data_IF_574589451236
#
_entry.id   IF_574589451236
#
_cell.length_a   1.000
_cell.length_b   1.000
_cell.length_c   1.000
_cell.angle_alpha   90.00
_cell.angle_beta   90.00
_cell.angle_gamma   90.00
#
_symmetry.space_group_name_H-M   'P 1'
#
loop_
_entity.id
_entity.type
_entity.pdbx_description
1 polymer ?
#
# COMPACT_ATOMS: atom_id res chain seq x y z
N UNK A 1 -2.09 -56.72 20.82
CA UNK A 1 -1.49 -55.50 21.86
C UNK A 1 -1.24 -54.41 20.50
N UNK A 2 -0.13 -54.93 19.83
CA UNK A 2 0.68 -53.93 18.79
C UNK A 2 -0.17 -52.89 17.58
N UNK A 3 -1.19 -54.36 17.57
CA UNK A 3 -1.91 -53.43 16.03
C UNK A 3 -3.05 -52.62 16.45
N UNK A 4 -3.27 -52.75 18.31
CA UNK A 4 -4.24 -51.34 18.25
C UNK A 4 -3.29 -50.00 18.72
N UNK A 5 -2.52 -50.30 19.36
CA UNK A 5 -1.43 -49.10 19.25
C UNK A 5 -1.29 -48.14 18.00
N UNK A 6 -0.97 -49.46 17.05
CA UNK A 6 -0.55 -48.56 16.15
C UNK A 6 -1.67 -47.68 15.13
N UNK A 7 -3.11 -48.00 15.21
CA UNK A 7 -4.44 -47.56 14.69
C UNK A 7 -4.02 -46.09 15.88
N UNK A 8 -4.14 -46.01 17.13
CA UNK A 8 -4.19 -44.91 18.02
C UNK A 8 -2.96 -43.61 17.64
N UNK A 9 -2.08 -44.26 17.21
CA UNK A 9 -0.83 -43.76 16.51
C UNK A 9 -1.32 -43.04 15.16
N UNK A 10 -1.71 -43.46 14.37
CA UNK A 10 -2.49 -43.00 13.26
C UNK A 10 -3.46 -42.00 12.96
N UNK A 11 -4.22 -42.32 14.11
CA UNK A 11 -5.63 -41.20 14.23
C UNK A 11 -4.97 -39.86 14.68
N UNK A 12 -4.00 -40.25 15.74
CA UNK A 12 -3.33 -38.89 16.53
C UNK A 12 -2.82 -38.01 15.32
N UNK A 13 -2.23 -38.49 14.20
CA UNK A 13 -1.66 -37.89 13.02
C UNK A 13 -2.64 -37.02 12.05
N UNK A 14 -3.87 -37.79 11.79
CA UNK A 14 -4.82 -36.76 11.17
C UNK A 14 -5.39 -35.96 12.33
N UNK A 15 -5.09 -35.53 13.28
CA UNK A 15 -5.73 -34.37 14.10
C UNK A 15 -4.91 -33.04 13.62
N UNK A 16 -3.32 -33.29 13.44
CA UNK A 16 -2.45 -32.55 13.42
C UNK A 16 -2.84 -31.61 12.25
N UNK A 17 -3.11 -32.14 11.10
CA UNK A 17 -3.96 -31.69 9.99
C UNK A 17 -4.90 -30.35 9.91
N UNK A 18 -5.39 -29.92 10.96
CA UNK A 18 -6.16 -28.65 10.73
C UNK A 18 -5.34 -27.22 10.91
N UNK A 19 -4.35 -26.89 10.16
CA UNK A 19 -4.12 -25.52 10.30
C UNK A 19 -5.09 -24.62 9.71
N UNK A 20 -6.12 -24.48 10.45
CA UNK A 20 -7.08 -23.14 9.92
C UNK A 20 -6.34 -22.05 10.44
N UNK A 21 -5.33 -21.72 9.28
CA UNK A 21 -5.17 -20.39 8.82
C UNK A 21 -6.18 -19.22 7.80
N UNK A 22 -7.19 -20.01 7.00
CA UNK A 22 -8.05 -18.66 6.90
C UNK A 22 -8.97 -17.80 7.76
N UNK A 23 -8.91 -18.20 8.47
CA UNK A 23 -10.34 -17.13 9.31
C UNK A 23 -9.43 -15.90 10.15
N UNK A 24 -8.03 -15.60 10.34
CA UNK A 24 -7.64 -14.74 11.13
C UNK A 24 -7.26 -13.88 10.04
N UNK A 25 -6.53 -14.03 9.00
CA UNK A 25 -6.65 -13.18 7.62
C UNK A 25 -7.76 -12.11 7.49
N UNK A 26 -8.82 -12.53 7.69
CA UNK A 26 -10.55 -12.04 7.40
C UNK A 26 -10.41 -11.27 8.66
N UNK A 27 -10.14 -11.48 9.88
CA UNK A 27 -10.56 -10.72 11.27
C UNK A 27 -9.95 -9.65 11.34
N UNK A 28 -8.52 -9.53 10.45
CA UNK A 28 -7.38 -8.52 10.56
C UNK A 28 -7.88 -7.32 9.94
N UNK A 29 -8.54 -7.86 8.37
CA UNK A 29 -9.00 -6.54 7.36
C UNK A 29 -10.49 -5.68 8.19
N UNK A 30 -11.27 -6.57 8.70
CA UNK A 30 -12.34 -5.89 9.69
C UNK A 30 -11.66 -4.94 10.67
N UNK A 31 -10.96 -5.50 11.39
CA UNK A 31 -10.53 -4.38 12.70
C UNK A 31 -9.26 -3.27 12.05
N UNK A 32 -9.11 -3.32 10.51
CA UNK A 32 -8.08 -2.29 10.48
C UNK A 32 -8.37 -0.83 11.05
N UNK A 33 -9.28 -0.36 10.77
CA UNK A 33 -9.93 0.65 11.33
C UNK A 33 -9.47 1.43 12.37
N UNK A 34 -10.10 0.18 13.57
CA UNK A 34 -9.76 -0.05 14.78
C UNK A 34 -8.39 0.28 15.29
N UNK A 35 -7.57 -0.61 14.61
CA UNK A 35 -5.92 -0.88 14.67
C UNK A 35 -5.12 0.63 14.47
N UNK A 36 -5.83 1.09 13.15
CA UNK A 36 -5.09 2.73 13.13
C UNK A 36 -5.53 3.61 13.98
N UNK A 37 -7.16 3.40 14.50
CA UNK A 37 -7.48 4.81 15.67
C UNK A 37 -6.36 4.39 17.11
N UNK A 38 -6.44 3.55 17.52
CA UNK A 38 -5.35 3.01 18.14
C UNK A 38 -4.11 3.46 18.50
N UNK A 39 -3.22 3.31 17.02
CA UNK A 39 -2.08 3.59 16.97
C UNK A 39 -2.29 5.44 16.92
N UNK A 40 -3.00 6.14 15.94
CA UNK A 40 -3.41 7.56 16.07
C UNK A 40 -3.73 8.13 17.66
N UNK A 41 -4.02 7.49 18.45
CA UNK A 41 -4.31 8.06 19.50
C UNK A 41 -2.87 7.77 20.30
N UNK A 42 -1.85 7.18 20.57
CA UNK A 42 -0.77 6.65 21.06
C UNK A 42 0.46 7.84 20.49
N UNK A 43 0.29 8.34 18.69
CA UNK A 43 1.11 9.14 18.13
C UNK A 43 0.74 10.86 18.69
N UNK A 44 -0.62 10.58 18.75
CA UNK A 44 -0.72 12.11 19.61
C UNK A 44 -0.88 11.91 20.79
N UNK A 45 -1.14 11.51 21.80
CA UNK A 45 -0.35 11.34 23.27
C UNK A 45 0.82 11.45 22.77
N UNK A 46 1.99 10.83 22.01
CA UNK A 46 3.25 11.15 22.53
C UNK A 46 3.48 12.40 21.69
N UNK A 47 2.95 12.74 20.80
CA UNK A 47 3.18 14.57 20.36
C UNK A 47 2.63 15.49 21.32
N UNK A 48 1.77 15.16 22.06
CA UNK A 48 0.92 16.11 23.16
C UNK A 48 2.20 16.42 24.37
N UNK A 49 2.50 15.10 24.55
CA UNK A 49 3.65 15.16 25.70
C UNK A 49 5.41 15.67 25.38
N UNK A 50 5.57 15.26 24.38
CA UNK A 50 7.00 15.55 23.97
C UNK A 50 7.51 16.14 22.49
N UNK A 51 6.12 16.67 22.10
CA UNK A 51 6.23 18.05 21.11
C UNK A 51 6.41 17.64 20.34
N UNK A 52 7.10 16.57 19.60
CA UNK A 52 7.53 16.18 18.30
C UNK A 52 7.08 14.75 17.86
N UNK A 53 6.67 14.85 16.82
CA UNK A 53 6.64 12.95 16.32
C UNK A 53 7.06 12.06 16.20
N UNK A 54 6.36 10.84 16.57
CA UNK A 54 7.27 9.24 16.52
C UNK A 54 7.49 8.81 15.39
N UNK A 55 8.49 9.26 14.40
CA UNK A 55 8.69 8.65 13.21
C UNK A 55 9.95 8.10 12.78
N UNK A 56 10.24 7.14 11.98
CA UNK A 56 11.54 6.95 10.75
C UNK A 56 11.38 7.65 9.68
N UNK A 57 12.47 8.16 9.28
CA UNK A 57 12.37 9.06 8.38
C UNK A 57 13.22 8.26 7.16
N UNK A 58 12.10 8.63 5.75
CA UNK A 58 12.07 7.38 4.15
C UNK A 58 12.69 8.60 3.35
N UNK A 59 13.52 8.68 2.29
CA UNK A 59 14.10 9.61 1.91
C UNK A 59 13.26 9.00 0.33
N UNK A 60 13.23 8.02 0.09
CA UNK A 60 11.96 7.32 -0.94
C UNK A 60 10.76 7.51 -0.48
N UNK A 61 10.03 8.63 -1.16
CA UNK A 61 8.59 8.60 -0.91
C UNK A 61 7.78 7.96 -1.49
N UNK A 62 7.94 7.93 -2.68
CA UNK A 62 7.90 7.21 -4.13
C UNK A 62 6.85 5.94 -4.10
N UNK A 63 7.43 5.04 -2.98
CA UNK A 63 6.82 3.57 -2.51
C UNK A 63 5.62 4.10 -1.49
N UNK A 64 6.02 4.67 -0.16
CA UNK A 64 4.79 4.78 0.58
C UNK A 64 3.80 6.13 0.28
N UNK A 65 4.41 7.01 -0.32
CA UNK A 65 4.13 8.06 -0.81
C UNK A 65 3.66 9.07 0.57
N UNK A 66 4.30 8.72 1.43
CA UNK A 66 4.66 9.64 2.35
C UNK A 66 6.55 8.70 2.60
N UNK A 67 7.02 10.45 3.60
CA UNK A 67 8.64 9.93 4.05
C UNK A 67 8.71 9.65 5.64
N UNK A 68 7.21 9.44 6.37
CA UNK A 68 7.18 9.03 7.76
C UNK A 68 6.72 8.21 7.97
N UNK A 69 7.51 6.95 8.62
CA UNK A 69 7.08 5.49 9.12
C UNK A 69 6.77 6.14 10.14
N UNK A 70 5.39 5.16 10.81
CA UNK A 70 5.23 5.45 12.50
C UNK A 70 6.24 4.65 13.31
N UNK A 71 7.18 5.05 14.56
CA UNK A 71 8.23 4.61 15.16
C UNK A 71 7.51 3.74 16.31
N UNK A 72 7.37 2.66 16.04
CA UNK A 72 6.50 2.21 17.76
C UNK A 72 6.95 1.48 18.71
N UNK A 73 8.72 1.76 18.51
CA UNK A 73 9.45 1.98 19.74
C UNK A 73 9.35 2.97 20.75
N UNK A 74 9.17 4.42 19.75
CA UNK A 74 9.17 5.65 20.08
C UNK A 74 7.66 5.89 20.97
N UNK A 75 6.66 5.11 20.55
CA UNK A 75 5.31 4.88 21.15
C UNK A 75 5.46 3.59 22.40
N UNK A 76 6.40 2.71 22.24
CA UNK A 76 6.26 1.36 22.96
C UNK A 76 5.75 2.18 24.38
N UNK A 77 5.35 1.27 25.26
CA UNK A 77 4.42 1.39 26.32
C UNK A 77 2.94 2.04 26.34
N UNK A 78 2.69 3.05 25.00
CA UNK A 78 1.62 3.61 24.56
C UNK A 78 0.43 3.08 23.97
N UNK A 79 0.99 2.18 23.11
CA UNK A 79 0.54 1.52 22.44
C UNK A 79 0.80 -0.42 22.39
N UNK A 80 0.64 -1.50 22.23
CA UNK A 80 1.02 -2.74 21.70
C UNK A 80 0.87 -2.52 20.02
N UNK A 81 2.23 -2.61 19.41
CA UNK A 81 1.94 -3.17 18.08
C UNK A 81 0.82 -4.22 17.26
N UNK A 82 0.12 -3.35 16.71
CA UNK A 82 -1.30 -4.12 16.05
C UNK A 82 -0.70 -5.44 15.32
N UNK A 83 -1.66 -6.30 15.16
CA UNK A 83 -1.14 -7.36 14.61
C UNK A 83 -1.58 -7.26 13.44
N UNK A 84 -2.17 -6.71 12.59
CA UNK A 84 -2.12 -6.19 11.06
C UNK A 84 -0.69 -5.27 10.81
N UNK A 85 0.21 -5.16 11.76
CA UNK A 85 1.45 -4.18 11.43
C UNK A 85 2.31 -4.88 10.80
N UNK A 86 3.06 -5.23 10.03
CA UNK A 86 4.34 -5.64 9.51
C UNK A 86 5.36 -6.10 10.82
N UNK A 87 5.21 -5.65 11.57
CA UNK A 87 6.42 -5.90 12.72
C UNK A 87 5.59 -7.06 13.81
N UNK A 88 4.99 -7.15 13.11
CA UNK A 88 3.73 -8.75 14.20
C UNK A 88 3.48 -9.42 12.93
N UNK A 89 4.22 -9.25 11.67
CA UNK A 89 3.56 -10.26 10.88
C UNK A 89 2.70 -9.90 9.88
N UNK A 90 1.89 -8.77 10.08
CA UNK A 90 0.71 -8.57 9.46
C UNK A 90 1.38 -7.55 8.33
N UNK A 91 0.48 -7.33 7.07
CA UNK A 91 0.54 -6.76 5.66
C UNK A 91 0.83 -5.67 5.79
N UNK A 92 0.68 -4.89 6.76
CA UNK A 92 0.78 -3.25 6.67
C UNK A 92 1.93 -2.67 7.56
N UNK A 93 2.39 -1.36 6.90
CA UNK A 93 3.05 -0.27 7.46
C UNK A 93 2.10 1.00 7.55
N UNK A 94 2.71 1.08 8.96
CA UNK A 94 2.21 2.12 9.99
C UNK A 94 2.79 3.37 8.80
N UNK A 95 2.07 4.80 8.66
CA UNK A 95 2.71 6.02 7.99
C UNK A 95 2.39 7.23 8.47
N UNK A 96 2.53 8.17 8.71
CA UNK A 96 2.07 9.38 9.11
C UNK A 96 2.25 10.18 8.10
N UNK A 97 1.05 10.98 7.49
CA UNK A 97 0.79 11.97 6.28
C UNK A 97 0.28 13.16 6.91
N UNK A 98 0.35 13.92 6.03
CA UNK A 98 -0.20 15.36 7.24
C UNK A 98 0.51 16.24 7.76
N UNK A 99 1.71 15.32 7.92
CA UNK A 99 3.01 16.01 9.47
C UNK A 99 3.04 17.44 9.45
N UNK A 100 2.55 18.50 8.49
CA UNK A 100 2.60 19.87 8.63
C UNK A 100 1.77 20.26 9.21
N UNK A 101 0.33 19.38 8.95
CA UNK A 101 -0.56 20.49 9.36
C UNK A 101 -1.24 19.54 10.65
N UNK A 102 -1.67 18.13 10.28
CA UNK A 102 -2.39 17.53 11.46
C UNK A 102 -1.98 15.99 10.85
N UNK A 103 -0.86 15.46 11.49
CA UNK A 103 -0.71 14.74 11.42
C UNK A 103 -1.37 13.53 11.58
N UNK A 104 -1.30 12.73 10.41
CA UNK A 104 -2.44 11.56 10.58
C UNK A 104 -1.71 10.36 10.42
N UNK A 105 -2.87 9.06 10.45
CA UNK A 105 -2.06 7.71 10.66
C UNK A 105 -2.68 6.86 9.84
N UNK A 106 -1.98 6.22 8.82
CA UNK A 106 -2.38 5.87 7.46
C UNK A 106 -1.68 4.26 7.31
N UNK A 107 -2.22 3.88 6.46
CA UNK A 107 -0.96 2.73 6.09
C UNK A 107 -1.00 2.31 4.39
N UNK A 108 0.10 1.52 4.48
CA UNK A 108 0.60 1.27 3.58
C UNK A 108 0.72 -0.21 3.34
N UNK A 109 -0.16 -1.09 2.37
CA UNK A 109 -0.14 -2.36 1.90
C UNK A 109 1.10 -2.94 1.36
N UNK A 110 1.43 -3.80 2.11
CA UNK A 110 2.97 -4.65 1.65
C UNK A 110 2.62 -5.41 0.41
N UNK A 111 1.43 -6.31 0.11
CA UNK A 111 0.83 -7.27 -0.78
C UNK A 111 0.71 -6.24 -2.16
N UNK A 112 0.75 -4.82 -1.82
CA UNK A 112 1.02 -3.96 -3.44
C UNK A 112 2.93 -3.88 -3.64
N UNK A 113 3.76 -3.75 -2.52
CA UNK A 113 4.96 -4.13 -3.01
C UNK A 113 5.25 -5.35 -3.60
N UNK A 114 4.48 -6.17 -3.06
CA UNK A 114 5.58 -7.62 -3.77
C UNK A 114 4.92 -7.75 -5.25
N UNK A 115 3.59 -7.42 -5.54
CA UNK A 115 3.17 -7.86 -6.55
C UNK A 115 4.02 -6.31 -7.99
N UNK A 116 4.39 -5.16 -7.47
CA UNK A 116 4.75 -4.18 -8.36
C UNK A 116 6.64 -4.71 -8.15
N UNK A 117 7.09 -5.22 -7.02
CA UNK A 117 8.75 -5.85 -7.16
C UNK A 117 8.66 -6.77 -8.30
N UNK A 118 7.71 -8.08 -8.23
CA UNK A 118 7.36 -9.02 -9.29
C UNK A 118 7.44 -9.00 -10.57
N UNK A 119 6.95 -7.69 -10.62
CA UNK A 119 6.47 -7.20 -12.23
C UNK A 119 8.10 -6.05 -12.29
N UNK A 120 8.32 -5.63 -11.81
CA UNK A 120 9.96 -4.49 -11.68
C UNK A 120 10.79 -5.60 -11.94
N UNK A 121 10.86 -6.92 -11.63
CA UNK A 121 12.22 -7.62 -11.87
C UNK A 121 11.34 -8.20 -13.45
N UNK A 122 10.28 -8.38 -14.41
CA UNK A 122 10.13 -8.66 -15.15
C UNK A 122 10.33 -7.64 -16.26
N UNK A 123 10.57 -6.44 -15.81
CA UNK A 123 10.88 -5.18 -16.66
C UNK A 123 11.78 -5.31 -16.95
N UNK A 124 12.66 -5.49 -15.66
CA UNK A 124 14.41 -5.72 -15.40
C UNK A 124 14.95 -6.38 -16.47
N UNK A 125 14.62 -7.69 -16.44
CA UNK A 125 14.81 -8.89 -17.50
C UNK A 125 14.46 -8.49 -18.71
N UNK A 126 13.14 -7.66 -18.84
CA UNK A 126 13.25 -7.35 -20.74
C UNK A 126 14.27 -6.55 -21.00
N UNK A 127 14.58 -5.20 -20.06
CA UNK A 127 16.01 -4.32 -20.02
C UNK A 127 17.23 -5.06 -20.91
N UNK A 128 17.22 -5.73 -19.65
CA UNK A 128 18.71 -6.34 -19.92
C UNK A 128 19.09 -7.17 -21.46
N UNK A 129 17.66 -7.70 -21.87
CA UNK A 129 17.65 -8.72 -23.03
C UNK A 129 17.60 -7.91 -24.30
N UNK A 130 16.79 -6.48 -24.04
CA UNK A 130 16.51 -5.54 -25.34
C UNK A 130 17.76 -3.97 -25.25
N UNK A 131 17.98 -3.72 -24.26
CA UNK A 131 18.52 -2.37 -23.92
C UNK A 131 17.48 -1.32 -24.02
N UNK A 132 16.25 -1.51 -23.61
CA UNK A 132 15.03 -0.66 -23.54
C UNK A 132 14.17 -1.17 -23.14
N UNK A 133 13.37 -0.13 -22.66
CA UNK A 133 12.28 -0.39 -21.74
C UNK A 133 10.79 -0.50 -22.24
N UNK A 134 9.59 -1.41 -21.77
CA UNK A 134 8.84 -1.91 -22.75
C UNK A 134 7.79 -0.55 -22.70
N UNK A 135 7.63 0.53 -23.24
CA UNK A 135 7.82 1.62 -23.14
C UNK A 135 6.20 1.40 -23.94
N UNK A 136 5.01 1.76 -24.00
CA UNK A 136 3.74 1.88 -25.16
C UNK A 136 3.69 3.30 -24.86
N UNK A 137 1.92 3.55 -24.93
CA UNK A 137 1.42 4.97 -25.31
C UNK A 137 2.27 6.13 -24.45
N UNK A 138 2.29 7.32 -24.83
CA UNK A 138 3.00 7.99 -24.03
C UNK A 138 1.65 8.90 -23.17
N UNK A 139 1.53 9.37 -21.78
CA UNK A 139 0.45 9.45 -21.00
C UNK A 139 0.88 10.98 -20.42
N UNK A 140 2.06 11.33 -19.85
CA UNK A 140 2.26 11.99 -20.03
C UNK A 140 3.60 12.91 -19.98
N UNK A 141 4.39 13.97 -19.87
CA UNK A 141 5.78 14.29 -20.17
C UNK A 141 6.54 13.25 -19.82
N UNK A 142 6.86 12.82 -18.67
CA UNK A 142 7.47 12.14 -18.16
C UNK A 142 7.06 9.78 -17.80
N UNK A 143 6.17 9.63 -17.89
CA UNK A 143 5.09 8.85 -18.34
C UNK A 143 4.95 8.08 -19.16
N UNK A 144 4.83 6.47 -19.20
CA UNK A 144 4.34 6.01 -19.78
C UNK A 144 3.63 4.49 -19.59
N UNK A 145 2.11 4.43 -20.79
CA UNK A 145 2.01 2.76 -20.52
C UNK A 145 3.12 1.88 -20.83
N UNK A 146 2.37 0.96 -20.63
CA UNK A 146 3.65 -0.66 -20.59
C UNK A 146 2.87 -0.95 -21.83
N UNK A 147 3.73 -1.61 -22.78
CA UNK A 147 3.85 -2.18 -24.35
C UNK A 147 3.51 -3.70 -23.38
N UNK A 148 2.63 -4.60 -23.10
CA UNK A 148 2.29 -5.73 -22.73
C UNK A 148 3.16 -6.89 -23.51
N UNK A 149 2.56 -6.50 -24.73
CA UNK A 149 3.05 -7.02 -26.07
C UNK A 149 4.52 -7.13 -25.82
N UNK A 150 5.49 -6.78 -25.63
CA UNK A 150 7.10 -6.56 -25.81
C UNK A 150 6.95 -7.59 -24.24
N UNK A 151 6.44 -7.95 -23.29
CA UNK A 151 6.66 -8.39 -22.09
C UNK A 151 6.27 -10.28 -22.04
N UNK A 152 5.31 -10.49 -23.42
CA UNK A 152 5.24 -11.84 -23.30
C UNK A 152 3.27 -11.67 -23.03
N UNK A 153 2.56 -11.06 -22.74
CA UNK A 153 1.37 -10.69 -22.41
C UNK A 153 0.85 -10.38 -21.52
N UNK A 154 -0.20 -10.07 -20.79
CA UNK A 154 -0.97 -9.53 -19.92
C UNK A 154 -0.30 -10.13 -18.28
N UNK A 155 -0.25 -9.10 -17.13
CA UNK A 155 0.19 -9.65 -15.79
C UNK A 155 -1.09 -9.51 -14.97
N UNK A 156 -0.61 -10.02 -13.90
CA UNK A 156 -2.06 -10.01 -12.57
C UNK A 156 -2.10 -8.17 -12.10
N UNK A 157 -3.89 -8.16 -12.77
CA UNK A 157 -4.48 -7.02 -12.03
C UNK A 157 -3.90 -6.56 -11.19
N UNK A 158 -4.00 -5.27 -10.59
CA UNK A 158 -3.69 -4.91 -9.06
C UNK A 158 -5.06 -4.39 -8.55
N UNK A 159 -5.69 -5.00 -8.07
CA UNK A 159 -7.21 -4.18 -7.16
C UNK A 159 -6.25 -2.99 -6.61
N UNK A 160 -7.23 -2.18 -6.89
CA UNK A 160 -7.61 -0.62 -5.51
C UNK A 160 -7.70 -1.22 -4.39
N UNK A 161 -6.97 -0.32 -3.70
CA UNK A 161 -6.87 -0.41 -2.16
C UNK A 161 -8.51 0.06 -1.42
N UNK A 162 -8.92 0.97 -2.32
CA UNK A 162 -9.84 1.78 -2.22
C UNK A 162 -11.41 1.32 -2.86
N UNK A 163 -11.11 1.16 -3.99
CA UNK A 163 -12.38 0.21 -4.52
C UNK A 163 -12.07 -1.14 -5.43
N UNK A 164 -12.85 -2.10 -4.50
CA UNK A 164 -12.98 -3.13 -5.09
C UNK A 164 -13.27 -3.75 -6.44
N UNK A 165 -13.97 -2.83 -7.32
CA UNK A 165 -14.56 -2.70 -8.68
C UNK A 165 -13.20 -2.31 -9.75
N UNK A 166 -12.40 -1.77 -8.95
CA UNK A 166 -11.30 -0.46 -10.07
C UNK A 166 -10.10 -1.89 -9.72
N UNK A 167 -9.01 -1.46 -10.83
CA UNK A 167 -7.98 -1.92 -10.95
C UNK A 167 -6.90 -1.08 -11.34
N UNK A 168 -6.07 -1.09 -11.06
CA UNK A 168 -5.10 0.02 -11.22
C UNK A 168 -3.84 -0.68 -12.16
N UNK A 169 -3.81 0.76 -12.72
CA UNK A 169 -2.70 0.26 -14.30
C UNK A 169 -1.71 0.55 -13.44
N UNK A 170 -0.40 -0.13 -14.11
CA UNK A 170 1.21 0.48 -14.84
C UNK A 170 1.55 1.14 -15.38
N UNK A 171 2.21 2.16 -14.29
CA UNK A 171 2.77 3.30 -15.38
C UNK A 171 4.70 3.10 -15.76
N UNK A 172 5.29 3.61 -16.41
CA UNK A 172 7.03 3.40 -16.51
C UNK A 172 7.38 4.87 -17.06
N UNK A 173 8.17 5.05 -16.45
CA UNK A 173 8.81 6.64 -16.88
C UNK A 173 10.41 5.98 -17.90
N UNK A 174 10.63 6.91 -18.31
CA UNK A 174 11.64 6.52 -19.22
C UNK A 174 13.06 6.05 -18.70
N UNK A 175 13.33 6.16 -17.51
CA UNK A 175 14.40 5.49 -16.43
C UNK A 175 13.86 4.00 -15.84
N UNK A 176 12.73 3.18 -16.24
CA UNK A 176 12.10 2.61 -16.00
C UNK A 176 11.50 2.16 -14.33
N UNK A 177 11.33 3.19 -13.95
CA UNK A 177 10.80 3.15 -12.60
C UNK A 177 9.64 3.52 -12.48
N UNK A 178 8.56 2.32 -12.13
CA UNK A 178 7.72 1.92 -12.32
C UNK A 178 6.35 2.37 -11.32
N UNK A 179 5.28 3.18 -11.73
CA UNK A 179 4.31 3.37 -10.68
C UNK A 179 2.62 2.81 -10.61
N UNK A 180 1.71 3.12 -9.99
CA UNK A 180 0.21 2.92 -9.98
C UNK A 180 -0.38 3.94 -10.05
N UNK A 181 -1.19 3.37 -11.67
CA UNK A 181 -2.28 4.38 -11.68
C UNK A 181 -3.51 4.83 -10.96
N UNK A 182 -3.84 6.03 -10.54
CA UNK A 182 -5.01 6.15 -9.35
C UNK A 182 -6.11 7.04 -10.13
N UNK A 183 -5.49 7.78 -11.32
CA UNK A 183 -5.95 9.13 -11.71
C UNK A 183 -8.12 8.50 -11.55
N UNK A 184 -8.36 7.05 -11.69
CA UNK A 184 -9.51 6.54 -11.48
C UNK A 184 -10.51 6.70 -9.97
N UNK A 185 -9.66 6.17 -8.87
CA UNK A 185 -9.48 6.16 -7.72
C UNK A 185 -9.77 8.04 -7.30
N UNK A 186 -8.99 8.90 -7.26
CA UNK A 186 -8.95 9.91 -7.43
C UNK A 186 -10.28 10.58 -7.62
N UNK A 187 -10.61 10.36 -9.05
CA UNK A 187 -12.35 11.02 -9.75
C UNK A 187 -13.05 10.14 -8.88
N UNK A 188 -13.20 9.18 -8.32
CA UNK A 188 -14.23 8.65 -7.94
C UNK A 188 -14.37 9.65 -6.59
N UNK A 189 -13.39 9.80 -5.68
CA UNK A 189 -13.08 10.65 -4.30
C UNK A 189 -13.96 11.74 -4.86
N UNK A 190 -13.12 12.63 -5.84
CA UNK A 190 -13.39 13.93 -5.98
C UNK A 190 -15.26 13.88 -6.10
N UNK A 191 -15.39 13.29 -6.98
CA UNK A 191 -17.31 13.09 -7.14
C UNK A 191 -18.40 12.88 -5.70
N UNK A 192 -17.37 11.89 -5.20
CA UNK A 192 -17.89 11.99 -4.10
C UNK A 192 -17.75 13.02 -2.32
N UNK A 193 -16.62 13.64 -2.90
CA UNK A 193 -16.60 14.25 -2.01
C UNK A 193 -17.35 15.89 -1.57
N UNK A 194 -17.70 16.58 -0.53
CA UNK A 194 -18.51 17.43 -0.83
C UNK A 194 -17.66 18.89 -0.85
N UNK A 195 -16.15 18.47 -0.74
CA UNK A 195 -15.54 19.57 -1.05
C UNK A 195 -14.27 19.23 -2.22
N UNK A 196 -13.98 20.13 -3.41
CA UNK A 196 -13.46 19.33 -4.24
C UNK A 196 -12.03 19.90 -4.14
N UNK A 197 -10.47 19.50 -4.34
CA UNK A 197 -9.72 19.99 -3.89
C UNK A 197 -9.29 21.60 -5.02
N UNK A 198 -8.10 22.44 -4.49
CA UNK A 198 -7.81 23.18 -5.03
C UNK A 198 -7.25 22.97 -6.76
N UNK A 199 -7.28 23.69 -7.66
CA UNK A 199 -6.28 23.23 -8.75
C UNK A 199 -4.93 23.50 -8.19
N UNK A 200 -3.62 22.13 -8.85
CA UNK A 200 -2.57 22.15 -8.48
C UNK A 200 -2.29 21.32 -7.43
N UNK A 201 -3.50 21.11 -6.32
CA UNK A 201 -3.78 20.17 -5.34
C UNK A 201 -2.80 18.65 -5.74
N UNK A 202 -1.80 18.24 -4.83
CA UNK A 202 -1.33 16.81 -4.66
C UNK A 202 -2.42 15.86 -4.36
N UNK A 203 -2.91 14.91 -5.18
CA UNK A 203 -3.81 14.38 -4.88
C UNK A 203 -3.62 12.90 -3.96
N UNK A 204 -2.93 12.58 -3.70
CA UNK A 204 -1.86 11.78 -2.57
C UNK A 204 -2.38 12.69 -1.06
N UNK A 205 -1.71 13.58 -1.32
CA UNK A 205 -2.05 14.01 0.19
C UNK A 205 -3.59 14.08 0.47
N UNK A 206 -4.54 15.02 -1.09
CA UNK A 206 -6.08 14.89 -0.36
C UNK A 206 -6.77 14.07 0.14
N UNK A 207 -6.59 12.52 -0.62
CA UNK A 207 -7.06 11.47 -0.60
C UNK A 207 -6.92 11.23 1.20
N UNK A 208 -5.20 11.09 1.96
CA UNK A 208 -5.13 10.81 3.40
C UNK A 208 -5.92 10.82 4.05
N UNK A 209 -7.09 12.18 4.22
CA UNK A 209 -7.82 11.99 5.56
C UNK A 209 -9.34 11.17 4.70
N UNK A 210 -9.37 10.77 3.58
CA UNK A 210 -10.79 9.98 3.21
C UNK A 210 -10.55 8.70 3.03
N UNK A 211 -9.19 8.36 3.48
CA UNK A 211 -8.88 6.53 3.32
C UNK A 211 -8.11 6.21 4.51
N UNK A 212 -8.53 5.03 4.73
CA UNK A 212 -7.37 4.68 5.91
C UNK A 212 -5.75 3.90 5.12
N UNK A 213 -5.67 4.29 3.72
CA UNK A 213 -4.74 3.55 3.05
C UNK A 213 -3.86 4.88 1.98
N UNK A 214 -2.65 4.95 2.40
CA UNK A 214 -2.02 5.45 1.58
C UNK A 214 -1.41 5.16 0.21
N UNK A 215 -1.79 5.98 -1.11
CA UNK A 215 -2.02 5.13 -2.43
C UNK A 215 -0.32 4.60 -2.81
N UNK A 216 -0.01 3.79 -2.41
CA UNK A 216 1.42 2.89 -2.61
C UNK A 216 1.77 3.12 -4.17
N UNK A 217 2.52 3.42 -4.24
CA UNK A 217 3.60 3.94 -5.79
C UNK A 217 2.79 4.89 -6.42
N UNK A 218 2.15 5.48 -6.36
CA UNK A 218 1.15 6.71 -7.05
C UNK A 218 2.73 7.59 -7.24
N UNK A 219 2.48 8.32 -8.82
CA UNK A 219 3.18 8.92 -8.96
C UNK A 219 2.43 10.59 -8.67
N UNK A 220 3.35 11.96 -8.58
CA UNK A 220 2.74 13.08 -8.41
C UNK A 220 1.48 13.60 -9.25
N UNK A 221 0.72 13.27 -8.99
CA UNK A 221 -0.69 13.11 -9.39
C UNK A 221 -1.43 14.52 -8.73
N UNK A 222 -1.45 15.42 -9.80
CA UNK A 222 -2.89 16.83 -9.76
C UNK A 222 -4.01 16.98 -9.83
N UNK A 223 -4.48 18.20 -9.35
CA UNK A 223 -6.01 18.14 -9.94
C UNK A 223 -5.64 19.71 -11.08
N UNK A 224 -6.21 19.22 -12.00
CA UNK A 224 -6.51 20.53 -13.34
C UNK A 224 -7.46 21.63 -13.23
N UNK A 225 -8.48 20.99 -11.93
CA UNK A 225 -9.87 21.64 -12.03
C UNK A 225 -11.27 20.83 -12.98
N UNK A 226 -10.51 19.60 -13.71
CA UNK A 226 -11.43 18.88 -14.36
C UNK A 226 -11.13 17.50 -14.35
N UNK A 227 -9.67 17.36 -14.03
CA UNK A 227 -9.27 15.63 -14.27
C UNK A 227 -7.89 15.43 -13.07
N UNK A 228 -7.58 14.29 -13.27
CA UNK A 228 -6.48 14.61 -12.39
C UNK A 228 -5.22 14.30 -13.56
N UNK A 229 -3.89 15.07 -13.27
CA UNK A 229 -2.75 14.94 -14.27
C UNK A 229 -2.05 14.16 -14.12
N UNK A 230 -1.34 13.40 -15.00
CA UNK A 230 0.42 12.97 -14.45
C UNK A 230 1.47 13.85 -14.70
N UNK A 231 2.27 13.85 -13.89
CA UNK A 231 3.62 14.49 -14.26
C UNK A 231 4.60 14.48 -15.29
#
# INVERSE_FOLDING_TARGET
MKLRLLSILGAMILLLSGCTYPNELNQQVDDLPIHIERVQSAVSSYQHEKKVLPYKYKEEERIFTSKYLVDFQAISGRTEIPPTAFERGGSYLYVLTDVEKKATVRVFDLRLNDKVKTFAERVGLYYQRNNEYPLGTKVSPSLYEIDFKKLGGEVSKIKSPYHSDLELSYLISDKGVLYLDYRMDYMRFIQAAKEKPAVGTDLRQWISPLSLQVPAYSPVIKWDGKEPILP
#
